data_IF_350246512713
#
_entry.id   IF_350246512713
#
_cell.length_a   1.000
_cell.length_b   1.000
_cell.length_c   1.000
_cell.angle_alpha   90.00
_cell.angle_beta   90.00
_cell.angle_gamma   90.00
#
_symmetry.space_group_name_H-M   'P 1'
#
loop_
_entity.id
_entity.type
_entity.pdbx_description
1 polymer ?
#
# COMPACT_ATOMS: atom_id res chain seq x y z
N UNK A 1 -25.05 -4.04 -27.20
CA UNK A 1 -24.40 -3.22 -26.45
C UNK A 1 -24.00 -3.84 -24.80
N UNK A 2 -22.47 -4.11 -25.34
CA UNK A 2 -21.84 -4.77 -23.82
C UNK A 2 -21.85 -4.06 -22.60
N UNK A 3 -22.30 -4.38 -21.58
CA UNK A 3 -21.95 -3.59 -20.11
C UNK A 3 -21.66 -4.56 -19.02
N UNK A 4 -20.94 -3.36 -18.52
CA UNK A 4 -19.47 -3.73 -17.38
C UNK A 4 -19.82 -2.57 -16.07
N UNK A 5 -19.78 -3.94 -15.30
CA UNK A 5 -19.79 -3.03 -13.71
C UNK A 5 -18.43 -3.41 -13.26
N UNK A 6 -17.49 -2.37 -12.63
CA UNK A 6 -16.19 -2.17 -12.16
C UNK A 6 -16.61 -1.96 -10.66
N UNK A 7 -16.24 -2.73 -10.05
CA UNK A 7 -16.13 -3.12 -9.09
C UNK A 7 -14.53 -2.34 -8.27
N UNK A 8 -14.39 -1.66 -7.54
CA UNK A 8 -13.15 -0.71 -7.06
C UNK A 8 -12.88 -1.60 -5.64
N UNK A 9 -11.47 -1.43 -5.21
CA UNK A 9 -10.82 -1.81 -3.98
C UNK A 9 -9.94 -0.55 -3.73
N UNK A 10 -8.55 -0.11 -3.99
CA UNK A 10 -8.06 0.25 -3.68
C UNK A 10 -7.16 1.39 -4.79
N UNK A 11 -7.52 0.77 -6.09
CA UNK A 11 -6.88 1.71 -7.27
C UNK A 11 -7.44 2.72 -7.61
N UNK A 12 -7.38 3.59 -6.83
CA UNK A 12 -8.15 4.94 -7.43
C UNK A 12 -7.93 5.96 -8.44
N UNK A 13 -7.32 5.70 -9.31
CA UNK A 13 -6.82 6.05 -10.56
C UNK A 13 -7.20 5.80 -11.52
N UNK A 14 -7.93 6.88 -12.55
CA UNK A 14 -8.11 6.93 -13.82
C UNK A 14 -7.27 6.17 -14.58
N UNK A 15 -5.84 6.27 -15.24
CA UNK A 15 -5.12 5.27 -15.38
C UNK A 15 -4.39 3.65 -15.12
N UNK A 16 -5.85 2.96 -14.20
CA UNK A 16 -5.23 2.05 -14.01
C UNK A 16 -5.50 0.46 -14.78
N UNK A 17 -4.97 0.08 -14.81
CA UNK A 17 -5.25 -1.32 -15.79
C UNK A 17 -6.71 -1.82 -16.27
N UNK A 18 -7.97 -1.68 -14.77
CA UNK A 18 -8.76 -1.50 -14.66
C UNK A 18 -9.47 -1.16 -15.41
N UNK A 19 -9.30 0.06 -14.63
CA UNK A 19 -10.41 1.30 -15.59
C UNK A 19 -10.09 1.30 -17.58
N UNK A 20 -8.87 0.71 -18.00
CA UNK A 20 -8.29 0.95 -19.39
C UNK A 20 -9.08 -0.29 -20.12
N UNK A 21 -9.13 -1.54 -19.19
CA UNK A 21 -9.85 -2.68 -19.43
C UNK A 21 -11.28 -2.25 -19.69
N UNK A 22 -12.02 -1.74 -18.67
CA UNK A 22 -13.45 -1.54 -19.01
C UNK A 22 -14.12 -0.97 -20.09
N UNK A 23 -13.01 0.44 -19.97
CA UNK A 23 -13.62 1.42 -21.46
C UNK A 23 -12.69 0.96 -22.76
N UNK A 24 -11.98 0.33 -22.57
CA UNK A 24 -11.52 -0.48 -24.18
C UNK A 24 -12.74 -1.60 -24.71
N UNK A 25 -12.99 -2.26 -23.81
CA UNK A 25 -13.85 -3.40 -24.07
C UNK A 25 -15.63 -3.25 -24.15
N UNK A 26 -15.89 -2.26 -23.36
CA UNK A 26 -17.33 -2.45 -23.15
C UNK A 26 -17.86 -0.91 -23.75
N UNK A 27 -19.03 -1.26 -24.20
CA UNK A 27 -20.04 -0.06 -24.52
C UNK A 27 -20.42 0.81 -23.28
N UNK A 28 -20.81 0.37 -22.42
CA UNK A 28 -21.14 0.90 -20.91
C UNK A 28 -20.93 0.21 -19.98
N UNK A 29 -20.15 1.56 -19.24
CA UNK A 29 -19.86 0.79 -17.81
C UNK A 29 -20.04 1.83 -16.33
N UNK A 30 -20.15 1.59 -15.51
CA UNK A 30 -20.40 1.70 -14.29
C UNK A 30 -19.63 1.35 -13.21
N UNK A 31 -19.27 2.41 -12.28
CA UNK A 31 -18.62 2.30 -11.49
C UNK A 31 -19.07 2.17 -9.97
N UNK A 32 -18.44 1.24 -9.05
CA UNK A 32 -19.33 1.16 -7.89
C UNK A 32 -18.14 0.88 -6.87
N UNK A 33 -17.95 1.62 -5.88
CA UNK A 33 -17.43 1.53 -4.19
C UNK A 33 -18.11 0.61 -3.41
N UNK A 34 -17.40 -0.67 -3.00
CA UNK A 34 -18.26 -1.20 -1.80
C UNK A 34 -17.84 -0.56 -0.59
N UNK A 35 -18.18 0.68 0.26
CA UNK A 35 -18.01 1.40 1.26
C UNK A 35 -17.46 0.85 2.25
N UNK A 36 -18.27 -0.37 2.65
CA UNK A 36 -18.54 -1.17 3.95
C UNK A 36 -17.53 -1.62 4.30
N UNK A 37 -16.62 -2.42 2.99
CA UNK A 37 -15.22 -3.03 3.29
C UNK A 37 -14.46 -3.06 4.37
N UNK A 38 -14.18 -1.90 3.64
CA UNK A 38 -13.05 -0.94 4.34
C UNK A 38 -13.43 -0.04 5.43
N UNK A 39 -15.02 0.18 5.59
CA UNK A 39 -15.58 0.76 6.78
C UNK A 39 -16.19 0.04 7.95
N UNK A 40 -15.97 -1.48 7.73
CA UNK A 40 -16.30 -2.36 8.29
C UNK A 40 -15.85 -2.45 10.35
N UNK A 41 -16.91 -2.22 11.11
CA UNK A 41 -16.56 -2.37 12.44
C UNK A 41 -15.38 -3.08 12.91
N UNK A 42 -14.29 -3.85 11.91
CA UNK A 42 -13.25 -4.17 12.30
C UNK A 42 -12.52 -3.57 11.63
N UNK A 43 -12.44 -2.55 10.54
CA UNK A 43 -11.63 -2.19 10.19
C UNK A 43 -11.47 -0.70 10.39
N UNK A 44 -12.87 -0.10 10.98
CA UNK A 44 -12.53 1.16 12.10
C UNK A 44 -11.82 1.03 13.12
N UNK A 45 -12.04 0.37 13.89
CA UNK A 45 -10.99 -0.18 14.91
C UNK A 45 -9.42 -0.29 14.97
N UNK A 46 -8.90 -0.54 13.67
CA UNK A 46 -7.70 -0.57 12.62
C UNK A 46 -7.10 0.42 12.48
N UNK A 47 -8.56 1.56 11.54
CA UNK A 47 -7.89 2.66 10.86
C UNK A 47 -8.59 3.36 12.13
N UNK A 48 -7.96 4.54 12.61
CA UNK A 48 -8.27 5.86 13.02
C UNK A 48 -8.03 6.83 12.04
N UNK A 49 -9.04 8.09 12.45
CA UNK A 49 -9.80 8.40 11.70
C UNK A 49 -8.76 9.47 10.14
N UNK A 50 -7.42 8.95 10.27
CA UNK A 50 -6.22 10.26 9.34
C UNK A 50 -6.38 9.29 8.42
N UNK A 51 -6.21 7.75 8.59
CA UNK A 51 -6.38 6.85 7.45
C UNK A 51 -7.10 7.14 6.38
N UNK A 52 -8.47 6.90 6.89
CA UNK A 52 -9.87 7.00 6.12
C UNK A 52 -10.18 8.62 5.61
N UNK A 53 -9.37 9.46 5.88
CA UNK A 53 -8.83 11.18 5.51
C UNK A 53 -8.60 10.79 3.89
N UNK A 54 -6.97 10.77 3.93
CA UNK A 54 -5.87 10.03 2.79
C UNK A 54 -7.07 9.27 1.80
N UNK A 55 -7.64 8.38 2.04
CA UNK A 55 -8.34 7.36 1.42
C UNK A 55 -9.76 7.73 0.98
N UNK A 56 -10.36 8.57 1.73
CA UNK A 56 -11.41 9.75 1.17
C UNK A 56 -10.56 10.79 -0.04
N UNK A 57 -9.87 11.16 0.18
CA UNK A 57 -9.11 12.19 -0.64
C UNK A 57 -8.67 11.51 -2.19
N UNK A 58 -8.10 10.03 -1.93
CA UNK A 58 -8.12 9.51 -3.41
C UNK A 58 -9.03 8.98 -3.86
N UNK A 59 -10.13 8.72 -3.15
CA UNK A 59 -11.50 8.25 -3.59
C UNK A 59 -12.68 9.67 -4.24
N UNK A 60 -12.29 10.67 -3.44
CA UNK A 60 -12.73 11.77 -3.67
C UNK A 60 -12.24 12.47 -5.38
N UNK A 61 -10.81 11.95 -5.32
CA UNK A 61 -10.16 12.66 -6.45
C UNK A 61 -10.45 12.13 -7.75
N UNK A 62 -10.11 10.26 -7.56
CA UNK A 62 -11.44 9.70 -8.52
C UNK A 62 -12.53 9.74 -8.58
N UNK A 63 -12.89 10.06 -8.00
CA UNK A 63 -14.43 10.35 -8.90
C UNK A 63 -14.57 11.52 -9.31
N UNK A 64 -13.83 12.84 -8.83
CA UNK A 64 -14.23 14.10 -10.07
C UNK A 64 -13.47 13.14 -10.97
N UNK A 65 -12.27 12.79 -11.02
CA UNK A 65 -11.60 12.73 -12.28
C UNK A 65 -12.41 11.79 -13.40
N UNK A 66 -13.31 10.62 -13.07
CA UNK A 66 -14.15 9.97 -13.62
C UNK A 66 -15.00 11.03 -14.56
N UNK A 67 -15.80 12.06 -13.56
CA UNK A 67 -16.67 13.41 -14.15
C UNK A 67 -16.15 13.73 -14.93
N UNK A 68 -14.92 14.65 -14.80
CA UNK A 68 -14.49 15.85 -15.69
C UNK A 68 -14.14 14.70 -17.02
N UNK A 69 -13.36 13.47 -17.06
CA UNK A 69 -13.01 13.08 -18.09
C UNK A 69 -13.11 12.40 -18.79
N UNK A 70 -14.59 11.32 -18.11
CA UNK A 70 -15.36 10.56 -19.01
C UNK A 70 -16.94 10.61 -18.48
N UNK A 71 -16.71 11.73 -17.95
CA UNK A 71 -17.83 12.23 -17.57
C UNK A 71 -19.42 10.76 -16.98
N UNK A 72 -18.56 10.24 -16.17
CA UNK A 72 -19.26 9.19 -15.58
C UNK A 72 -19.10 9.41 -14.10
N UNK A 73 -20.56 8.87 -13.26
CA UNK A 73 -20.36 8.92 -11.74
C UNK A 73 -19.61 7.98 -11.28
N UNK A 74 -19.32 7.77 -10.01
CA UNK A 74 -19.14 7.24 -8.76
C UNK A 74 -20.20 6.81 -7.78
N UNK A 75 -20.56 5.27 -7.85
CA UNK A 75 -21.74 4.85 -6.78
C UNK A 75 -20.63 4.28 -5.74
N UNK A 76 -21.56 4.38 -4.42
CA UNK A 76 -21.07 4.57 -3.62
C UNK A 76 -21.92 2.88 -2.77
N UNK A 77 -21.69 2.14 -2.58
CA UNK A 77 -22.50 0.77 -2.23
C UNK A 77 -22.32 0.94 -0.56
N UNK A 78 -23.27 1.24 -0.12
CA UNK A 78 -23.36 1.13 1.32
C UNK A 78 -24.30 0.29 2.38
N UNK A 79 -23.78 -1.39 1.95
CA UNK A 79 -24.82 -2.45 2.57
C UNK A 79 -23.57 -2.80 2.99
N UNK A 80 -24.62 -4.33 3.69
CA UNK A 80 -23.68 -5.31 4.97
C UNK A 80 -23.20 -6.61 4.37
N UNK A 81 -24.22 -6.83 2.77
CA UNK A 81 -23.98 -7.81 2.08
C UNK A 81 -23.96 -7.25 0.41
N UNK A 82 -22.43 -6.96 0.54
CA UNK A 82 -21.97 -5.82 -0.85
C UNK A 82 -22.09 -6.83 -1.87
N UNK A 83 -21.73 -7.96 -1.81
CA UNK A 83 -21.37 -9.38 -2.72
C UNK A 83 -22.74 -9.48 -3.14
N UNK A 84 -23.73 -10.01 -2.38
CA UNK A 84 -25.23 -10.27 -2.78
C UNK A 84 -25.78 -8.89 -3.47
N UNK A 85 -25.86 -7.80 -3.01
CA UNK A 85 -26.29 -6.97 -3.80
C UNK A 85 -25.50 -6.70 -4.81
N UNK A 86 -24.43 -7.00 -5.36
CA UNK A 86 -23.71 -6.86 -6.63
C UNK A 86 -24.35 -7.77 -7.60
N UNK A 87 -24.42 -8.94 -6.76
CA UNK A 87 -24.80 -9.94 -7.87
C UNK A 87 -26.14 -10.33 -8.17
N UNK A 88 -27.29 -9.57 -7.02
CA UNK A 88 -28.72 -9.44 -7.39
C UNK A 88 -28.93 -8.24 -8.95
N UNK A 89 -28.35 -7.09 -8.38
CA UNK A 89 -27.68 -6.01 -9.30
C UNK A 89 -27.57 -6.71 -11.30
N UNK A 90 -26.48 -7.05 -10.95
CA UNK A 90 -25.77 -7.83 -12.20
C UNK A 90 -27.15 -8.23 -12.96
N UNK A 91 -27.57 -9.67 -12.45
CA UNK A 91 -29.21 -10.08 -12.76
C UNK A 91 -30.07 -9.61 -13.00
N UNK A 92 -30.48 -8.56 -12.27
CA UNK A 92 -31.52 -7.29 -12.63
C UNK A 92 -31.34 -6.34 -13.56
N UNK A 93 -29.99 -6.04 -14.14
CA UNK A 93 -29.48 -5.38 -15.36
C UNK A 93 -28.95 -5.85 -16.30
N UNK A 94 -28.74 -7.03 -16.66
CA UNK A 94 -28.36 -7.70 -17.35
C UNK A 94 -26.96 -7.60 -17.60
N UNK A 95 -25.67 -7.42 -16.71
CA UNK A 95 -24.66 -6.57 -16.60
C UNK A 95 -24.13 -8.10 -17.13
N UNK A 96 -23.30 -8.10 -18.77
CA UNK A 96 -22.39 -9.02 -19.12
C UNK A 96 -21.06 -9.58 -18.63
N UNK A 97 -20.56 -8.35 -17.35
CA UNK A 97 -19.05 -8.76 -17.18
C UNK A 97 -19.34 -7.77 -15.64
N UNK A 98 -18.57 -8.41 -14.50
CA UNK A 98 -18.17 -7.70 -13.57
C UNK A 98 -16.64 -7.74 -13.31
N UNK A 99 -15.48 -6.43 -13.64
CA UNK A 99 -14.79 -6.29 -13.55
C UNK A 99 -13.93 -5.63 -11.84
N UNK A 100 -13.08 -6.37 -11.24
CA UNK A 100 -12.56 -5.86 -9.62
C UNK A 100 -12.03 -6.10 -10.03
N UNK A 101 -10.94 -5.19 -9.13
CA UNK A 101 -10.04 -4.63 -8.75
C UNK A 101 -8.84 -5.80 -7.89
N UNK A 102 -8.02 -6.73 -7.98
CA UNK A 102 -7.17 -7.32 -7.36
C UNK A 102 -6.71 -6.79 -5.72
N UNK A 103 -7.44 -7.13 -4.90
CA UNK A 103 -7.28 -6.59 -3.52
C UNK A 103 -5.29 -6.86 -3.22
N UNK A 104 -5.07 -5.70 -2.63
CA UNK A 104 -4.08 -6.26 -1.61
C UNK A 104 -3.27 -7.34 -1.13
N UNK A 105 -4.85 -8.03 -0.47
CA UNK A 105 -4.66 -8.98 0.39
C UNK A 105 -5.80 -10.16 -0.19
N UNK A 106 -5.24 -11.05 -0.73
CA UNK A 106 -6.16 -11.78 -1.20
C UNK A 106 -7.27 -12.39 -0.53
N UNK A 107 -7.34 -12.93 0.86
CA UNK A 107 -8.26 -12.86 1.89
C UNK A 107 -9.96 -11.71 1.97
N UNK A 108 -9.09 -10.98 1.95
CA UNK A 108 -9.95 -9.96 2.35
C UNK A 108 -10.61 -9.54 0.60
N UNK A 109 -10.98 -10.13 -0.45
CA UNK A 109 -11.31 -10.42 -1.81
C UNK A 109 -12.62 -10.40 -1.55
N UNK A 110 -13.53 -9.88 -2.35
CA UNK A 110 -15.05 -9.91 -2.42
C UNK A 110 -15.36 -11.42 -3.16
N UNK A 111 -16.23 -12.23 -2.49
CA UNK A 111 -16.76 -13.42 -3.46
C UNK A 111 -18.12 -13.35 -3.97
N UNK A 112 -18.15 -12.36 -4.97
CA UNK A 112 -18.77 -12.35 -6.23
C UNK A 112 -19.20 -14.10 -7.07
N UNK A 113 -20.62 -14.48 -6.71
CA UNK A 113 -20.67 -15.49 -7.34
C UNK A 113 -22.02 -15.43 -8.33
N UNK A 114 -22.46 -16.53 -9.57
CA UNK A 114 -23.12 -16.73 -10.34
C UNK A 114 -22.85 -15.15 -11.19
N UNK A 115 -21.96 -14.81 -11.39
CA UNK A 115 -21.75 -13.14 -12.33
C UNK A 115 -20.42 -13.70 -12.73
N UNK A 116 -20.06 -13.05 -14.48
CA UNK A 116 -19.08 -13.15 -15.10
C UNK A 116 -17.92 -12.39 -14.60
N UNK A 117 -17.09 -12.92 -13.31
CA UNK A 117 -16.34 -12.00 -12.74
C UNK A 117 -14.72 -12.06 -13.07
N UNK A 118 -14.19 -10.77 -13.80
CA UNK A 118 -12.65 -11.16 -14.15
C UNK A 118 -11.81 -9.94 -13.36
N UNK A 119 -11.07 -10.33 -12.51
CA UNK A 119 -10.20 -9.97 -11.39
C UNK A 119 -8.70 -9.11 -11.99
N UNK A 120 -8.67 -7.75 -12.38
CA UNK A 120 -7.64 -7.09 -12.78
C UNK A 120 -6.39 -6.41 -12.22
N UNK A 121 -5.18 -7.22 -12.15
CA UNK A 121 -4.48 -6.80 -11.15
C UNK A 121 -3.60 -5.93 -11.77
N UNK A 122 -3.84 -4.92 -11.49
CA UNK A 122 -3.74 -2.88 -11.41
C UNK A 122 -2.51 -2.77 -10.78
N UNK A 123 -1.78 -3.80 -9.71
CA UNK A 123 -0.62 -3.65 -9.12
C UNK A 123 1.03 -4.36 -9.23
N UNK A 124 0.62 -5.67 -9.88
CA UNK A 124 1.66 -6.55 -10.03
C UNK A 124 2.08 -6.37 -11.75
N UNK A 125 3.06 -6.73 -12.54
CA UNK A 125 4.02 -6.70 -13.49
C UNK A 125 3.57 -8.05 -13.49
N UNK A 126 3.46 -9.16 -12.99
CA UNK A 126 3.90 -9.88 -13.45
C UNK A 126 4.02 -11.65 -12.46
N UNK A 127 2.72 -11.79 -12.35
CA UNK A 127 2.37 -12.85 -10.91
C UNK A 127 3.48 -14.02 -11.25
N UNK A 128 4.05 -14.15 -11.92
CA UNK A 128 4.72 -15.89 -12.48
C UNK A 128 6.65 -15.11 -11.95
N UNK A 129 6.80 -13.93 -11.67
CA UNK A 129 8.10 -13.38 -10.74
C UNK A 129 8.03 -13.54 -9.73
N UNK A 130 6.96 -14.34 -8.81
CA UNK A 130 6.76 -14.28 -7.06
C UNK A 130 7.86 -14.72 -6.82
N UNK A 131 8.92 -15.62 -6.68
CA UNK A 131 9.70 -16.31 -6.43
C UNK A 131 11.17 -15.28 -7.13
N UNK A 132 11.44 -14.26 -7.63
CA UNK A 132 12.24 -13.37 -7.16
C UNK A 132 12.68 -12.68 -6.53
N UNK A 133 14.05 -12.28 -6.62
CA UNK A 133 14.23 -11.51 -5.19
C UNK A 133 13.89 -9.56 -6.17
N UNK A 134 13.91 -8.71 -4.98
CA UNK A 134 13.62 -7.40 -5.54
C UNK A 134 14.66 -7.28 -6.10
N UNK A 135 16.24 -7.79 -6.09
CA UNK A 135 16.98 -7.29 -7.00
C UNK A 135 17.06 -8.00 -8.58
N UNK A 136 16.94 -9.48 -8.68
CA UNK A 136 16.82 -9.71 -9.81
C UNK A 136 15.15 -9.62 -10.30
N UNK A 137 14.14 -9.05 -9.71
CA UNK A 137 12.68 -8.07 -10.29
C UNK A 137 12.99 -7.10 -11.03
N UNK A 138 13.62 -5.98 -10.75
CA UNK A 138 13.93 -4.90 -11.01
C UNK A 138 15.06 -4.75 -12.72
N UNK A 139 15.85 -5.94 -12.47
CA UNK A 139 16.94 -6.51 -13.68
C UNK A 139 15.78 -6.94 -14.39
N UNK A 140 15.40 -7.99 -13.99
CA UNK A 140 13.95 -8.44 -15.16
C UNK A 140 13.18 -7.11 -15.85
N UNK A 141 12.74 -6.37 -14.89
CA UNK A 141 12.08 -4.81 -15.27
C UNK A 141 12.87 -4.15 -16.72
N UNK A 142 14.24 -3.98 -16.26
CA UNK A 142 15.03 -3.37 -16.77
C UNK A 142 15.14 -4.26 -18.33
N UNK A 143 15.78 -5.07 -18.44
CA UNK A 143 15.86 -6.48 -19.54
C UNK A 143 13.96 -6.12 -20.58
N UNK A 144 12.81 -6.16 -20.11
CA UNK A 144 11.41 -6.32 -20.17
C UNK A 144 10.62 -5.53 -20.24
N UNK A 145 11.43 -3.84 -20.51
CA UNK A 145 11.14 -2.55 -20.99
C UNK A 145 9.56 -2.45 -21.11
N UNK A 146 9.39 -3.32 -22.71
CA UNK A 146 8.48 -3.55 -23.47
C UNK A 146 7.24 -3.69 -22.89
N UNK A 147 7.14 -4.59 -21.32
CA UNK A 147 6.37 -5.10 -20.38
C UNK A 147 5.62 -4.18 -19.79
N UNK A 148 6.36 -3.38 -19.51
CA UNK A 148 6.76 -2.07 -18.32
C UNK A 148 6.29 -1.03 -19.06
N UNK A 149 4.79 -0.96 -19.92
CA UNK A 149 4.22 0.28 -20.46
C UNK A 149 3.40 0.75 -19.71
N UNK A 150 3.80 2.54 -19.85
CA UNK A 150 3.01 3.25 -19.61
C UNK A 150 1.13 2.79 -20.06
N UNK A 151 0.32 2.90 -19.06
CA UNK A 151 -1.08 2.65 -19.78
C UNK A 151 -1.49 4.17 -20.18
N UNK A 152 -1.38 3.84 -21.82
CA UNK A 152 -1.47 5.36 -21.97
C UNK A 152 -3.27 5.05 -22.47
N UNK A 153 -3.90 6.17 -22.18
CA UNK A 153 -5.51 6.35 -22.15
C UNK A 153 -5.76 6.88 -23.12
N UNK A 154 -6.25 6.80 -24.20
CA UNK A 154 -7.31 7.98 -25.07
C UNK A 154 -8.68 7.96 -24.53
N UNK A 155 -8.78 8.79 -23.73
CA UNK A 155 -10.49 8.94 -23.14
C UNK A 155 -11.80 9.02 -23.91
N UNK A 156 -12.08 7.87 -24.73
CA UNK A 156 -13.08 7.96 -25.43
C UNK A 156 -14.72 7.99 -24.45
N UNK A 157 -15.46 8.80 -24.54
CA UNK A 157 -16.76 8.75 -24.76
C UNK A 157 -17.61 7.84 -24.61
N UNK A 158 -17.30 7.06 -22.87
CA UNK A 158 -18.19 6.11 -22.67
C UNK A 158 -19.55 6.53 -22.12
N UNK A 159 -20.32 5.46 -22.36
CA UNK A 159 -22.16 5.55 -21.90
C UNK A 159 -21.53 5.19 -20.33
N UNK A 160 -22.43 5.85 -19.87
CA UNK A 160 -22.57 4.95 -18.40
C UNK A 160 -24.07 4.59 -18.22
N UNK A 161 -24.48 3.83 -17.38
CA UNK A 161 -25.70 3.21 -16.73
C UNK A 161 -26.07 3.18 -15.47
N UNK A 162 -26.85 3.68 -15.05
CA UNK A 162 -27.18 3.66 -13.46
C UNK A 162 -26.37 2.99 -12.51
N UNK A 163 -26.36 2.91 -11.79
CA UNK A 163 -25.14 2.29 -10.99
C UNK A 163 -25.64 1.93 -9.72
N UNK A 164 -25.21 0.84 -9.44
CA UNK A 164 -25.71 0.58 -7.96
C UNK A 164 -24.95 1.03 -6.58
N UNK A 165 -26.16 1.45 -5.81
CA UNK A 165 -25.81 2.70 -4.29
C UNK A 165 -26.40 3.71 -4.74
N UNK A 166 -25.68 4.71 -3.85
CA UNK A 166 -25.64 6.21 -4.26
C UNK A 166 -24.45 6.78 -4.66
N UNK A 167 -25.10 7.63 -5.40
CA UNK A 167 -23.79 8.57 -5.96
C UNK A 167 -23.00 9.53 -5.30
N UNK A 168 -21.79 9.48 -5.70
CA UNK A 168 -20.80 9.97 -5.12
C UNK A 168 -20.97 11.52 -4.66
N UNK A 169 -21.17 11.94 -4.00
CA UNK A 169 -21.19 13.68 -3.57
C UNK A 169 -19.77 14.02 -3.80
N UNK A 170 -19.21 14.59 -5.25
CA UNK A 170 -18.16 15.09 -5.37
C UNK A 170 -17.91 16.42 -4.04
N UNK A 171 -15.98 16.41 -4.09
CA UNK A 171 -16.36 18.06 -3.28
C UNK A 171 -14.57 18.46 -4.24
N UNK A 172 -15.18 19.16 -5.00
CA UNK A 172 -13.80 20.49 -5.34
C UNK A 172 -12.98 20.26 -4.34
N UNK A 173 -13.11 21.19 -3.31
CA UNK A 173 -12.04 21.39 -2.72
C UNK A 173 -11.14 20.59 -2.25
N UNK A 174 -11.50 19.15 -2.00
CA UNK A 174 -11.04 17.99 -1.32
C UNK A 174 -10.16 17.67 -2.65
N UNK A 175 -10.65 17.96 -4.30
CA UNK A 175 -10.08 17.67 -5.13
C UNK A 175 -8.64 18.33 -5.41
N UNK A 176 -9.23 19.47 -5.50
CA UNK A 176 -7.14 20.71 -5.61
C UNK A 176 -6.76 20.41 -4.72
N UNK A 177 -7.12 20.11 -3.10
CA UNK A 177 -6.05 19.77 -2.56
C UNK A 177 -5.01 18.48 -3.07
N UNK A 178 -5.76 17.31 -3.22
CA UNK A 178 -5.23 16.23 -3.70
C UNK A 178 -4.39 16.23 -5.30
N UNK A 179 -4.78 17.06 -5.95
CA UNK A 179 -4.12 17.34 -7.03
C UNK A 179 -2.82 18.05 -6.58
N UNK A 180 -2.68 19.35 -5.86
CA UNK A 180 -1.50 20.00 -5.21
C UNK A 180 -0.83 19.01 -4.68
N UNK A 181 -1.20 18.20 -3.80
CA UNK A 181 -0.53 17.20 -3.09
C UNK A 181 0.30 16.06 -4.24
N UNK A 182 -0.63 15.38 -4.94
CA UNK A 182 -0.04 14.67 -6.56
C UNK A 182 1.35 15.35 -7.04
N UNK A 183 0.91 16.83 -7.30
CA UNK A 183 1.83 17.73 -8.11
C UNK A 183 3.38 17.66 -7.38
N UNK A 184 3.14 18.23 -6.38
CA UNK A 184 4.08 18.36 -4.95
C UNK A 184 4.82 17.01 -4.85
N UNK A 185 4.15 15.86 -5.23
CA UNK A 185 5.27 14.62 -4.76
C UNK A 185 5.72 14.60 -6.25
N UNK A 186 5.55 15.04 -7.03
CA UNK A 186 5.60 14.41 -8.39
C UNK A 186 7.91 15.33 -8.27
N UNK A 187 6.92 16.55 -7.77
CA UNK A 187 8.54 17.46 -8.30
C UNK A 187 9.29 17.30 -6.97
N UNK A 188 8.77 16.36 -6.02
CA UNK A 188 9.30 16.04 -4.62
C UNK A 188 10.69 14.65 -5.42
N UNK A 189 9.94 13.47 -6.15
CA UNK A 189 10.47 12.37 -6.59
C UNK A 189 11.41 13.21 -7.93
N UNK A 190 10.84 13.81 -8.61
CA UNK A 190 12.50 14.59 -9.55
C UNK A 190 13.00 15.53 -9.02
N UNK A 191 13.25 16.11 -7.69
CA UNK A 191 14.62 16.99 -7.18
C UNK A 191 15.18 15.89 -6.25
N UNK A 192 14.44 14.43 -6.21
CA UNK A 192 15.19 13.50 -4.81
C UNK A 192 15.77 12.25 -5.98
N UNK A 193 15.35 12.17 -7.13
CA UNK A 193 16.04 10.75 -7.56
C UNK A 193 17.06 10.44 -7.91
N UNK A 194 17.91 11.61 -8.02
CA UNK A 194 19.36 11.23 -8.48
C UNK A 194 20.20 10.95 -7.17
N UNK A 195 19.60 11.79 -6.03
CA UNK A 195 20.59 11.64 -4.88
C UNK A 195 19.73 10.21 -3.75
N UNK A 196 18.85 9.86 -4.46
CA UNK A 196 17.98 9.11 -3.42
C UNK A 196 18.74 7.81 -2.98
N UNK A 197 20.06 7.51 -4.21
CA UNK A 197 20.94 6.01 -3.72
C UNK A 197 21.76 6.70 -2.30
N UNK A 198 22.14 7.99 -2.00
CA UNK A 198 22.86 8.21 -1.00
C UNK A 198 21.90 8.85 0.35
N UNK A 199 20.74 9.41 0.23
CA UNK A 199 20.08 10.09 0.88
C UNK A 199 18.90 9.12 1.52
N UNK A 200 18.39 8.38 0.78
CA UNK A 200 17.41 7.31 1.30
C UNK A 200 17.14 7.43 3.07
N UNK A 201 18.46 6.81 3.42
CA UNK A 201 18.29 6.52 4.94
C UNK A 201 18.56 7.62 5.77
N UNK A 202 18.39 8.66 4.92
CA UNK A 202 18.14 10.42 6.22
C UNK A 202 17.03 10.39 6.04
N UNK A 203 16.55 11.10 7.31
CA UNK A 203 15.61 11.29 7.70
C UNK A 203 14.55 12.26 6.34
N UNK A 204 14.89 13.03 5.89
CA UNK A 204 14.80 13.78 4.79
C UNK A 204 15.00 12.91 3.36
N UNK A 205 15.75 12.85 3.31
CA UNK A 205 15.80 11.85 2.07
C UNK A 205 15.28 10.69 0.79
N UNK A 206 14.14 10.59 2.01
CA UNK A 206 13.35 9.73 0.95
C UNK A 206 12.34 9.93 -0.12
N UNK A 207 11.58 10.10 -1.03
CA UNK A 207 10.64 10.51 -1.53
C UNK A 207 9.08 10.50 -1.18
N UNK A 208 9.16 9.68 0.02
CA UNK A 208 7.43 9.61 0.99
C UNK A 208 6.35 8.91 -0.01
N UNK A 209 6.81 8.71 -1.47
CA UNK A 209 5.64 8.18 -2.11
C UNK A 209 5.02 7.15 -1.98
N UNK A 210 5.36 6.58 -0.72
CA UNK A 210 4.95 5.00 -0.24
C UNK A 210 2.84 5.64 0.27
N UNK A 211 2.62 5.98 0.77
CA UNK A 211 1.26 6.66 0.94
C UNK A 211 0.42 7.06 -0.37
N UNK A 212 0.81 7.57 -1.24
CA UNK A 212 0.21 7.80 -2.67
C UNK A 212 0.11 6.38 -3.17
N UNK A 213 1.11 5.52 -3.21
CA UNK A 213 1.21 4.24 -3.89
C UNK A 213 0.44 3.46 -3.44
N UNK A 214 0.06 3.70 -2.27
CA UNK A 214 -1.09 2.79 -1.05
C UNK A 214 -2.20 3.17 -1.31
N UNK A 215 -2.58 4.55 -1.24
CA UNK A 215 -4.05 4.50 -1.95
C UNK A 215 -4.38 5.44 -3.24
N UNK A 216 -3.61 4.53 -4.39
CA UNK A 216 -3.36 4.23 -5.78
C UNK A 216 -3.59 5.91 -6.42
N UNK A 217 -2.74 7.13 -5.96
CA UNK A 217 -2.96 8.36 -6.35
C UNK A 217 -1.62 8.19 -7.22
N UNK A 218 -0.85 7.58 -6.98
CA UNK A 218 0.03 7.17 -7.93
C UNK A 218 0.02 5.91 -8.70
N UNK A 219 0.50 5.67 -9.72
CA UNK A 219 1.12 3.98 -10.30
C UNK A 219 2.31 4.12 -9.88
N UNK A 220 2.63 2.33 -9.46
CA UNK A 220 3.61 1.97 -9.54
C UNK A 220 4.43 1.67 -10.66
N UNK A 221 3.69 1.13 -11.58
CA UNK A 221 4.08 0.67 -13.31
C UNK A 221 4.72 1.90 -14.27
N UNK A 222 3.68 3.11 -13.69
CA UNK A 222 3.63 4.71 -14.81
C UNK A 222 5.36 5.41 -13.89
N UNK A 223 5.91 5.06 -12.67
CA UNK A 223 6.94 5.54 -11.89
C UNK A 223 7.95 4.61 -12.59
N UNK A 224 7.69 3.16 -12.55
CA UNK A 224 9.01 2.19 -12.91
C UNK A 224 9.54 2.18 -14.20
N UNK A 225 7.81 2.86 -15.14
CA UNK A 225 8.24 3.21 -16.46
C UNK A 225 8.92 4.65 -16.86
N UNK A 226 8.94 5.90 -16.05
CA UNK A 226 9.56 6.83 -15.94
C UNK A 226 10.87 6.85 -15.45
N UNK A 227 10.99 5.99 -14.24
CA UNK A 227 12.60 5.67 -13.57
C UNK A 227 13.11 4.92 -15.23
N UNK A 228 13.15 4.15 -15.68
CA UNK A 228 13.55 2.78 -16.43
C UNK A 228 13.88 3.91 -18.06
N UNK A 229 13.06 5.06 -18.45
CA UNK A 229 13.18 5.61 -19.52
C UNK A 229 14.29 6.63 -19.00
N UNK A 230 14.24 7.30 -17.87
CA UNK A 230 15.62 8.40 -17.70
C UNK A 230 17.07 7.81 -17.66
N UNK A 231 17.18 6.41 -17.94
CA UNK A 231 18.48 5.74 -17.46
C UNK A 231 18.17 4.86 -18.84
N UNK A 232 18.36 5.10 -20.07
CA UNK A 232 18.71 3.79 -21.22
C UNK A 232 19.52 2.96 -21.18
N UNK A 233 20.44 3.18 -20.62
CA UNK A 233 21.69 2.36 -20.33
C UNK A 233 21.85 1.96 -19.05
N UNK A 234 20.86 1.73 -18.27
CA UNK A 234 20.48 1.08 -17.06
C UNK A 234 21.43 -0.47 -16.46
N UNK A 235 21.96 -0.59 -17.62
CA UNK A 235 22.89 -2.53 -17.10
C UNK A 235 23.56 -2.22 -16.25
N UNK A 236 24.38 -0.81 -16.34
CA UNK A 236 25.76 -0.60 -15.63
C UNK A 236 25.71 -0.44 -14.28
N UNK A 237 26.82 -1.24 -13.81
CA UNK A 237 27.39 -1.18 -12.23
C UNK A 237 27.09 0.21 -11.52
N UNK A 238 26.42 1.33 -11.67
CA UNK A 238 26.33 1.86 -10.54
C UNK A 238 25.03 3.16 -10.32
N UNK A 239 23.87 2.46 -11.24
CA UNK A 239 23.10 3.45 -11.38
C UNK A 239 21.97 4.18 -10.70
N UNK A 240 22.22 5.29 -10.03
CA UNK A 240 21.73 6.27 -8.61
C UNK A 240 19.63 5.31 -8.54
N UNK A 241 19.38 5.13 -9.69
CA UNK A 241 18.19 5.07 -9.69
C UNK A 241 17.71 3.45 -9.34
N UNK A 242 18.96 2.37 -8.93
CA UNK A 242 18.36 1.39 -8.93
C UNK A 242 18.13 0.92 -7.26
N UNK A 243 18.42 1.99 -6.22
CA UNK A 243 17.78 2.01 -5.01
C UNK A 243 16.08 1.90 -4.75
N UNK A 244 15.95 3.03 -5.77
CA UNK A 244 14.50 3.48 -5.70
C UNK A 244 13.54 1.89 -6.56
N UNK A 245 14.24 1.47 -7.70
CA UNK A 245 13.35 0.46 -8.29
C UNK A 245 13.30 -0.72 -7.25
N UNK A 246 14.53 -0.99 -6.79
CA UNK A 246 14.63 -2.28 -5.83
C UNK A 246 13.31 -1.56 -4.64
N UNK A 247 13.07 -0.98 -4.65
CA UNK A 247 11.53 -0.21 -3.52
C UNK A 247 10.27 -0.63 -4.28
N UNK A 248 10.12 -0.17 -5.23
CA UNK A 248 9.27 -0.62 -5.82
C UNK A 248 8.91 -2.16 -6.27
N UNK A 249 10.43 -2.54 -6.19
CA UNK A 249 10.03 -4.11 -6.41
C UNK A 249 10.01 -4.59 -5.35
N UNK A 250 10.11 -4.54 -4.25
CA UNK A 250 9.83 -4.88 -2.74
C UNK A 250 8.87 -4.76 -2.24
N UNK A 251 8.01 -3.66 -2.71
CA UNK A 251 6.28 -3.31 -2.66
C UNK A 251 6.18 -4.35 -3.41
N UNK A 252 6.15 -4.82 -4.68
CA UNK A 252 5.57 -5.69 -5.47
C UNK A 252 5.22 -6.92 -5.14
N UNK A 253 6.78 -7.49 -4.51
CA UNK A 253 7.04 -9.04 -4.08
C UNK A 253 6.40 -9.15 -2.92
N UNK A 254 5.90 -8.23 -1.67
CA UNK A 254 5.37 -7.91 -0.71
C UNK A 254 3.47 -8.30 -1.03
N UNK A 255 3.30 -7.38 -1.87
CA UNK A 255 1.70 -7.90 -2.74
C UNK A 255 1.73 -9.46 -2.88
N UNK A 256 2.33 -9.64 -3.85
CA UNK A 256 2.47 -11.07 -4.33
C UNK A 256 2.31 -12.34 -3.31
N UNK A 257 3.52 -12.00 -2.16
CA UNK A 257 3.79 -12.89 -1.00
C UNK A 257 2.34 -12.87 -0.23
N UNK A 258 2.21 -11.83 -0.13
CA UNK A 258 0.63 -11.39 0.75
C UNK A 258 -0.29 -12.38 0.26
N UNK A 259 -0.31 -12.09 -1.12
CA UNK A 259 -1.76 -13.03 -2.21
C UNK A 259 -0.90 -14.15 -2.07
N UNK A 260 0.01 -14.91 -2.31
CA UNK A 260 0.12 -16.18 -3.19
C UNK A 260 0.07 -17.15 -1.27
N UNK A 261 0.05 -16.60 -0.36
CA UNK A 261 0.25 -17.13 1.23
C UNK A 261 -1.44 -17.15 1.48
N UNK A 262 -2.20 -16.10 1.02
CA UNK A 262 -3.66 -16.27 1.55
C UNK A 262 -3.73 -15.35 2.90
N UNK A 263 -3.15 -14.01 2.61
CA UNK A 263 -2.94 -13.15 4.27
C UNK A 263 -4.00 -12.40 4.21
N UNK A 264 -4.40 -11.36 5.29
CA UNK A 264 -5.45 -10.79 5.42
C UNK A 264 -4.70 -9.30 6.23
N UNK A 265 -5.12 -8.50 5.70
CA UNK A 265 -4.77 -7.27 6.93
C UNK A 265 -5.62 -7.58 8.66
N UNK A 266 -6.56 -8.27 8.47
CA UNK A 266 -6.86 -8.23 9.74
C UNK A 266 -6.24 -9.87 10.67
N UNK A 267 -5.29 -10.35 10.01
CA UNK A 267 -4.30 -11.16 10.28
C UNK A 267 -4.33 -11.17 11.93
N UNK A 268 -4.32 -11.89 12.78
CA UNK A 268 -3.25 -11.32 14.29
C UNK A 268 -1.62 -11.78 13.62
N UNK A 269 -0.98 -10.90 14.66
CA UNK A 269 0.76 -11.28 14.22
C UNK A 269 1.25 -12.53 14.64
N UNK A 270 0.37 -13.34 15.59
CA UNK A 270 0.57 -14.58 15.29
C UNK A 270 0.58 -15.48 14.23
N UNK A 271 -0.43 -14.97 13.32
CA UNK A 271 -1.09 -15.97 12.41
C UNK A 271 0.02 -15.14 11.27
N UNK A 272 0.69 -14.00 11.21
CA UNK A 272 1.24 -12.92 10.33
C UNK A 272 2.83 -14.02 10.26
N UNK A 273 3.39 -13.75 11.68
CA UNK A 273 4.54 -14.65 11.83
C UNK A 273 4.36 -16.25 11.43
N UNK A 274 3.24 -17.01 11.87
CA UNK A 274 3.56 -18.31 11.08
C UNK A 274 3.96 -18.59 10.02
N UNK A 275 2.96 -17.67 9.18
CA UNK A 275 3.12 -17.44 7.61
C UNK A 275 4.53 -17.19 7.10
N UNK A 276 4.98 -16.37 7.45
CA UNK A 276 6.01 -15.60 7.36
C UNK A 276 8.06 -15.56 7.87
N UNK A 277 7.49 -16.09 8.83
CA UNK A 277 8.94 -16.64 9.66
C UNK A 277 9.21 -18.47 9.64
N UNK A 278 10.52 -18.30 9.45
CA UNK A 278 11.15 -19.80 9.90
C UNK A 278 10.19 -19.86 11.31
N UNK A 279 10.33 -21.34 11.81
CA UNK A 279 10.51 -22.03 13.05
C UNK A 279 11.07 -21.56 14.27
N UNK A 280 12.17 -21.44 14.19
CA UNK A 280 12.82 -20.85 15.11
C UNK A 280 12.73 -19.25 15.70
N UNK A 281 12.26 -18.62 14.37
CA UNK A 281 12.11 -17.17 15.01
C UNK A 281 10.67 -16.72 15.44
N UNK A 282 9.57 -18.39 15.20
CA UNK A 282 7.85 -18.31 15.46
C UNK A 282 8.17 -18.83 17.06
N UNK A 283 9.21 -19.76 17.09
CA UNK A 283 9.47 -20.30 18.81
C UNK A 283 10.02 -19.47 19.77
N UNK A 284 10.70 -18.30 19.10
CA UNK A 284 11.32 -17.31 19.57
C UNK A 284 10.27 -16.28 20.19
N UNK A 285 9.95 -16.17 19.33
CA UNK A 285 8.35 -14.97 19.32
C UNK A 285 7.43 -15.54 20.39
N UNK A 286 7.03 -17.26 20.43
CA UNK A 286 5.86 -17.49 21.06
C UNK A 286 6.68 -17.80 22.79
N UNK A 287 8.57 -17.66 23.30
CA UNK A 287 8.88 -18.25 24.28
C UNK A 287 9.49 -17.43 25.01
N UNK A 288 9.67 -16.37 24.32
CA UNK A 288 10.79 -15.15 24.96
C UNK A 288 9.91 -13.86 24.83
N UNK A 289 9.63 -14.14 26.31
CA UNK A 289 8.99 -12.73 26.56
C UNK A 289 10.00 -12.03 28.10
N UNK A 290 9.75 -10.94 27.87
CA UNK A 290 11.06 -10.62 29.33
C UNK A 290 10.00 -9.39 29.99
N UNK A 291 10.51 -8.98 31.22
CA UNK A 291 9.92 -7.87 32.04
C UNK A 291 10.18 -6.25 30.99
N UNK A 292 8.60 -6.08 30.76
CA UNK A 292 8.53 -4.72 29.85
C UNK A 292 9.35 -3.63 30.44
N UNK A 293 10.01 -2.75 29.46
CA UNK A 293 10.87 -1.31 30.11
C UNK A 293 9.88 -0.09 29.68
N UNK A 294 8.50 -0.48 28.83
CA UNK A 294 7.64 0.88 28.95
C UNK A 294 6.31 -0.48 28.56
N UNK A 295 5.34 0.47 29.17
CA UNK A 295 4.22 -0.08 28.57
C UNK A 295 3.60 0.43 27.39
N UNK A 296 2.69 -0.27 26.59
CA UNK A 296 1.93 0.28 25.39
C UNK A 296 1.17 1.64 25.39
N UNK A 297 0.70 2.19 26.54
CA UNK A 297 0.30 3.66 26.69
C UNK A 297 2.20 4.50 26.95
N UNK A 298 2.64 3.98 26.97
CA UNK A 298 3.67 5.08 27.56
C UNK A 298 4.63 5.24 26.09
N UNK A 299 4.70 4.22 25.21
CA UNK A 299 5.26 3.79 23.50
C UNK A 299 4.01 4.95 23.13
N UNK A 300 3.07 4.91 22.88
CA UNK A 300 1.92 5.58 21.78
C UNK A 300 1.87 6.97 22.74
N UNK A 301 2.03 7.40 23.72
CA UNK A 301 2.16 8.81 24.32
C UNK A 301 3.82 9.31 24.16
N UNK A 302 4.34 8.61 24.09
CA UNK A 302 6.10 9.19 23.36
C UNK A 302 6.40 9.70 24.86
N UNK A 303 6.27 8.75 26.34
CA UNK A 303 6.68 8.76 27.12
C UNK A 303 7.54 7.79 28.02
N UNK A 304 7.98 7.16 27.12
CA UNK A 304 8.42 6.09 27.45
C UNK A 304 10.50 6.37 27.96
N UNK A 305 11.02 5.30 28.85
CA UNK A 305 12.13 6.15 29.33
C UNK A 305 13.64 6.09 28.04
N UNK A 306 13.33 6.18 26.35
CA UNK A 306 13.70 6.30 25.50
C UNK A 306 13.71 7.48 24.80
N UNK A 307 14.32 8.63 25.00
CA UNK A 307 13.97 9.72 24.36
C UNK A 307 14.36 9.88 23.16
N UNK A 308 14.80 8.79 22.32
CA UNK A 308 14.98 8.75 20.53
C UNK A 308 13.82 7.98 20.70
N UNK A 309 13.43 6.96 21.24
CA UNK A 309 11.61 6.50 21.05
C UNK A 309 10.60 7.55 21.04
N UNK A 310 10.72 8.20 22.28
CA UNK A 310 9.77 9.48 21.82
C UNK A 310 10.02 10.36 21.25
N UNK A 311 10.81 10.66 20.21
CA UNK A 311 10.82 11.73 19.58
C UNK A 311 10.47 11.02 18.15
N UNK A 312 11.06 10.25 17.80
CA UNK A 312 10.07 9.11 16.52
C UNK A 312 8.73 9.03 16.86
N UNK A 313 8.39 8.22 17.79
CA UNK A 313 6.89 8.56 18.09
C UNK A 313 6.12 10.07 17.81
N UNK A 314 6.72 11.40 18.59
CA UNK A 314 6.00 11.75 18.45
C UNK A 314 6.52 12.74 16.92
N UNK A 315 7.62 12.33 16.43
CA UNK A 315 7.54 12.90 14.76
C UNK A 315 6.68 12.06 13.39
N UNK A 316 6.53 10.75 14.11
CA UNK A 316 5.59 9.65 13.46
C UNK A 316 4.13 10.49 13.61
N UNK A 317 3.78 10.82 14.51
CA UNK A 317 2.36 11.17 14.78
C UNK A 317 1.92 12.43 13.83
N UNK A 318 3.20 13.29 14.06
CA UNK A 318 3.10 14.70 13.42
C UNK A 318 3.11 14.70 11.48
N UNK A 319 3.70 13.66 11.29
CA UNK A 319 4.35 13.43 9.89
C UNK A 319 3.42 12.61 9.26
N UNK A 320 2.62 11.43 9.76
CA UNK A 320 1.94 10.18 9.33
C UNK A 320 2.79 9.12 8.66
N UNK A 321 4.03 9.55 8.88
CA UNK A 321 4.87 8.68 8.19
C UNK A 321 6.80 8.47 8.42
N UNK A 322 7.06 7.85 8.93
CA UNK A 322 8.35 7.11 8.55
C UNK A 322 9.47 6.51 8.09
N UNK A 323 10.37 6.50 7.78
CA UNK A 323 11.18 6.24 7.04
C UNK A 323 11.57 4.74 7.00
N UNK A 324 12.21 3.88 6.07
CA UNK A 324 11.65 2.51 6.06
C UNK A 324 13.14 1.44 7.40
N UNK A 325 14.15 2.68 7.25
CA UNK A 325 14.83 1.90 7.98
C UNK A 325 14.94 2.57 9.48
N UNK A 326 14.44 3.51 9.71
CA UNK A 326 13.72 4.02 11.37
C UNK A 326 12.47 2.86 11.63
N UNK A 327 11.39 2.70 10.53
CA UNK A 327 10.12 1.23 10.86
C UNK A 327 11.22 0.15 11.24
N UNK A 328 12.26 -0.20 11.04
CA UNK A 328 13.38 -1.63 10.92
C UNK A 328 13.86 -1.06 12.68
N UNK A 329 14.19 0.21 12.94
CA UNK A 329 14.84 -0.04 14.26
C UNK A 329 13.63 0.22 15.26
N UNK A 330 12.86 0.56 15.06
CA UNK A 330 11.82 1.37 15.74
C UNK A 330 10.85 -0.01 16.37
N UNK A 331 11.23 -1.01 14.87
CA UNK A 331 10.36 -2.33 15.75
C UNK A 331 11.17 -3.24 16.33
N UNK A 332 12.13 -3.00 16.72
CA UNK A 332 13.45 -3.82 17.28
C UNK A 332 13.46 -3.06 18.69
N UNK A 333 13.15 -1.93 19.06
CA UNK A 333 13.61 -1.31 20.19
C UNK A 333 11.66 -1.64 20.86
N UNK A 334 10.48 -1.39 20.03
CA UNK A 334 9.51 -1.92 20.69
C UNK A 334 8.88 -3.48 20.91
N UNK A 335 9.87 -4.69 20.11
CA UNK A 335 10.02 -5.99 20.53
C UNK A 335 10.58 -6.08 22.05
N UNK A 336 11.37 -5.27 22.26
CA UNK A 336 12.32 -5.23 23.07
C UNK A 336 12.48 -4.69 24.38
N UNK A 337 11.54 -3.47 24.13
CA UNK A 337 11.24 -2.62 25.23
C UNK A 337 9.71 -2.42 25.82
N UNK A 338 8.57 -3.65 24.83
CA UNK A 338 7.34 -3.79 25.40
C UNK A 338 7.61 -5.39 25.76
N UNK A 339 8.61 -5.99 25.87
CA UNK A 339 8.81 -7.41 26.62
C UNK A 339 8.71 -8.48 25.66
N UNK A 340 9.12 -8.53 24.44
CA UNK A 340 8.66 -9.51 23.48
C UNK A 340 7.54 -10.09 23.51
N UNK A 341 7.52 -11.41 22.42
CA UNK A 341 6.89 -12.28 22.37
C UNK A 341 5.52 -11.12 21.11
N UNK A 342 4.52 -12.11 20.94
CA UNK A 342 2.98 -11.81 19.52
C UNK A 342 3.04 -10.11 20.14
N UNK A 343 2.51 -10.21 21.48
CA UNK A 343 1.95 -8.99 21.70
C UNK A 343 2.95 -7.67 21.79
N UNK A 344 4.01 -7.26 21.71
CA UNK A 344 4.70 -6.71 21.43
C UNK A 344 4.88 -6.63 19.71
N UNK A 345 4.53 -7.63 18.91
CA UNK A 345 4.31 -7.44 17.73
C UNK A 345 2.66 -6.82 17.38
N UNK A 346 2.01 -7.28 18.08
CA UNK A 346 0.60 -6.91 17.35
C UNK A 346 0.66 -5.26 17.82
N UNK A 347 1.36 -4.72 18.80
CA UNK A 347 1.23 -3.40 19.59
C UNK A 347 2.13 -2.44 18.73
N UNK A 348 2.97 -3.06 17.73
CA UNK A 348 3.65 -2.26 17.03
C UNK A 348 3.15 -2.44 15.17
N UNK A 349 2.51 -2.99 15.04
CA UNK A 349 1.24 -3.09 14.26
C UNK A 349 0.04 -2.20 14.12
N UNK A 350 -0.44 -2.16 15.30
CA UNK A 350 -1.09 -1.60 15.88
C UNK A 350 -0.49 0.58 16.19
N UNK A 351 0.38 0.20 16.58
CA UNK A 351 1.36 1.96 16.28
C UNK A 351 1.16 2.06 14.79
N UNK A 352 1.46 1.23 14.14
CA UNK A 352 1.91 1.90 12.44
C UNK A 352 0.41 2.51 11.95
N UNK A 353 -0.19 1.28 12.22
CA UNK A 353 -1.75 1.35 11.63
C UNK A 353 -2.79 2.83 12.34
N UNK A 354 -2.62 3.24 13.52
CA UNK A 354 -2.59 4.35 13.91
C UNK A 354 -2.30 5.40 13.53
N UNK A 355 -0.61 5.93 13.29
CA UNK A 355 0.06 6.61 13.26
C UNK A 355 0.74 7.01 11.82
N UNK A 356 0.62 6.07 10.84
CA UNK A 356 1.23 6.43 9.29
C UNK A 356 -0.38 6.20 8.48
N UNK A 357 0.02 6.89 7.12
CA UNK A 357 -0.97 6.44 5.76
C UNK A 357 -0.72 5.44 5.41
N UNK A 358 0.44 4.89 4.96
CA UNK A 358 0.88 3.81 4.16
C UNK A 358 0.89 2.26 5.67
N UNK A 359 0.37 2.27 6.58
CA UNK A 359 0.55 1.49 7.14
C UNK A 359 -0.34 -0.25 6.92
N UNK A 360 -1.84 0.13 6.30
CA UNK A 360 -2.36 -0.90 5.64
C UNK A 360 -1.33 -1.79 4.58
N UNK A 361 -0.10 -1.02 3.95
CA UNK A 361 0.17 -2.12 3.07
C UNK A 361 1.00 -3.31 3.46
N UNK A 362 0.71 -4.20 2.35
CA UNK A 362 1.92 -5.56 2.48
C UNK A 362 3.24 -5.29 3.00
N UNK A 363 3.56 -4.45 1.74
CA UNK A 363 4.87 -4.03 2.49
C UNK A 363 4.93 -3.92 3.71
N UNK A 364 4.32 -3.23 4.43
CA UNK A 364 4.20 -2.74 5.48
C UNK A 364 4.52 -3.44 6.86
N UNK A 365 3.57 -4.29 6.61
CA UNK A 365 3.19 -6.01 7.68
C UNK A 365 4.50 -6.72 7.28
N UNK A 366 4.76 -7.00 6.45
CA UNK A 366 6.21 -7.80 6.02
C UNK A 366 7.45 -7.10 6.75
N UNK A 367 7.44 -5.89 6.42
CA UNK A 367 8.72 -5.23 7.18
C UNK A 367 8.39 -5.74 8.74
N UNK A 368 7.40 -5.27 8.96
CA UNK A 368 7.40 -5.22 10.85
C UNK A 368 7.63 -7.10 10.78
N UNK A 369 6.98 -7.84 10.42
CA UNK A 369 7.23 -9.82 10.66
C UNK A 369 8.41 -9.69 10.66
N UNK A 370 9.19 -8.95 9.48
CA UNK A 370 10.58 -10.06 9.01
C UNK A 370 11.16 -9.28 10.09
N UNK A 371 11.02 -8.36 11.36
CA UNK A 371 11.90 -7.85 11.71
C UNK A 371 12.47 -8.50 13.17
N UNK A 372 11.60 -9.48 13.08
CA UNK A 372 11.48 -9.97 13.99
C UNK A 372 12.15 -11.50 13.52
N UNK A 373 12.48 -11.51 12.48
CA UNK A 373 13.57 -12.69 11.91
C UNK A 373 14.55 -12.68 13.33
N UNK A 374 15.05 -13.97 13.44
CA UNK A 374 16.41 -13.94 14.63
C UNK A 374 16.89 -13.97 13.22
N UNK A 375 18.36 -13.09 13.93
CA UNK A 375 19.72 -13.27 13.53
C UNK A 375 20.93 -13.26 14.46
N UNK A 376 21.77 -14.68 14.19
CA UNK A 376 22.59 -15.31 15.06
C UNK A 376 22.12 -15.92 16.34
N UNK A 377 20.84 -16.04 16.35
CA UNK A 377 20.27 -16.25 17.10
C UNK A 377 19.10 -15.31 17.83
N UNK A 378 18.76 -14.33 17.82
CA UNK A 378 18.27 -13.22 18.39
C UNK A 378 17.73 -12.49 17.89
N UNK A 379 16.31 -11.99 18.35
CA UNK A 379 15.97 -10.43 17.36
C UNK A 379 17.02 -9.37 17.51
N UNK A 380 17.32 -8.91 16.00
CA UNK A 380 18.52 -8.15 16.20
C UNK A 380 17.51 -6.52 16.98
N UNK A 381 18.27 -6.12 18.16
CA UNK A 381 18.86 -4.61 18.73
C UNK A 381 19.50 -3.77 17.82
N UNK A 382 19.44 -2.45 17.38
CA UNK A 382 20.52 -1.86 16.51
C UNK A 382 21.18 -1.04 17.48
N UNK A 383 21.96 -0.92 16.91
CA UNK A 383 23.32 -0.36 18.21
C UNK A 383 23.01 0.97 18.01
N UNK A 384 22.92 2.26 19.49
CA UNK A 384 22.01 2.79 19.98
C UNK A 384 23.15 4.07 19.41
N UNK A 385 24.53 4.45 18.44
CA UNK A 385 25.50 4.93 17.93
C UNK A 385 24.89 5.15 15.89
N UNK A 386 24.59 3.90 15.41
CA UNK A 386 23.92 3.83 14.39
C UNK A 386 22.83 4.44 14.43
N UNK A 387 21.70 4.18 14.96
CA UNK A 387 20.78 4.99 15.04
C UNK A 387 20.81 6.44 15.41
N UNK A 388 21.30 7.04 16.01
CA UNK A 388 21.72 8.53 16.39
C UNK A 388 21.81 9.21 14.91
N UNK A 389 22.96 8.67 14.06
CA UNK A 389 23.18 9.08 13.45
C UNK A 389 22.21 9.04 11.64
N UNK A 390 21.10 8.07 12.19
CA UNK A 390 19.84 7.78 11.31
C UNK A 390 18.72 9.05 11.65
N UNK A 391 18.73 9.40 12.69
CA UNK A 391 18.01 10.55 13.30
C UNK A 391 18.91 11.78 12.87
N UNK A 392 20.17 12.41 13.33
CA UNK A 392 20.79 13.34 12.69
C UNK A 392 20.92 13.42 11.25
N UNK A 393 20.25 12.48 10.76
CA UNK A 393 20.67 12.72 9.12
C UNK A 393 21.87 12.35 8.41
N UNK A 394 23.15 12.35 9.70
CA UNK A 394 24.15 11.96 9.13
C UNK A 394 24.63 10.51 8.68
N UNK A 395 25.07 10.23 7.64
CA UNK A 395 25.70 9.15 6.59
C UNK A 395 25.85 7.92 7.24
N UNK A 396 25.16 6.66 7.53
CA UNK A 396 25.88 5.43 7.77
C UNK A 396 26.32 5.12 6.36
N UNK A 397 27.59 4.78 6.42
CA UNK A 397 28.39 3.84 5.59
C UNK A 397 28.30 2.58 6.04
#
# INVERSE_FOLDING_TARGET
MSKCLVVLDHSFRLNSLLVKTACDNYDEVSFVYPSNWYWSSAARNLYKSTDISMHKEALNHFACSLKEKLNVELYILKSAQPEKDIQDYCQSNKIDKVLYDMPLFSKDSLDIKNVCLEVIDSDSYDPSCLKMTAKSRWVYWAKNRKDIQEVKFDYKSIKSFGGLGEVYQLDKSLYEKTENYVKSLWARIEEKILTYHTTRNMRNGSTQISTALHHGLIDARQLTHILLSLAPDFIEKNNVLVPLLRQLAFREISILKARSKNMSMFDTAEQWSMTLLDKASQDNLKENTFQPEFSKEELFSGQTNNPLLNAEVLSCKEKRWMPNRLRMWFAGECYWGLGGGYQSLETLIQFFNEHTDDAQSPNNYISCVESMRLKYGKVMRFNKKRTFRLIEGKEII
#
